data_IF_725017066590
#
_entry.id   IF_725017066590
#
_cell.length_a   1.000
_cell.length_b   1.000
_cell.length_c   1.000
_cell.angle_alpha   90.00
_cell.angle_beta   90.00
_cell.angle_gamma   90.00
#
_symmetry.space_group_name_H-M   'P 1'
#
loop_
_entity.id
_entity.type
_entity.pdbx_description
1 polymer ?
#
# COMPACT_ATOMS: atom_id res chain seq x y z
N UNK A 1 12.49 -0.26 2.05
CA UNK A 1 12.41 1.07 1.72
C UNK A 1 10.93 1.45 2.30
N UNK A 2 9.88 1.21 1.63
CA UNK A 2 8.94 1.56 1.53
C UNK A 2 7.97 1.35 2.84
N UNK A 3 7.86 0.24 3.71
CA UNK A 3 7.75 0.18 4.72
C UNK A 3 8.63 1.22 5.81
N UNK A 4 9.71 1.20 5.67
CA UNK A 4 10.64 2.62 6.57
C UNK A 4 10.16 3.62 6.48
N UNK A 5 9.74 4.17 5.23
CA UNK A 5 9.09 5.29 4.86
C UNK A 5 7.98 5.82 5.28
N UNK A 6 7.03 4.73 5.76
CA UNK A 6 5.34 4.53 6.12
C UNK A 6 6.04 5.04 8.13
N UNK A 7 7.05 4.17 8.67
CA UNK A 7 7.12 4.13 9.96
C UNK A 7 7.92 5.66 10.28
N UNK A 8 8.80 6.27 9.43
CA UNK A 8 9.21 7.31 9.71
C UNK A 8 8.20 8.58 9.77
N UNK A 9 7.31 8.26 8.52
CA UNK A 9 6.34 9.40 8.03
C UNK A 9 5.14 9.26 9.61
N UNK A 10 5.12 8.01 10.29
CA UNK A 10 3.93 8.15 11.51
C UNK A 10 4.76 8.34 12.28
N UNK A 11 6.29 8.24 12.76
CA UNK A 11 6.96 8.43 13.83
C UNK A 11 6.89 10.37 13.96
N UNK A 12 6.85 10.81 13.09
CA UNK A 12 6.68 12.52 13.03
C UNK A 12 5.48 13.14 13.05
N UNK A 13 4.43 12.11 12.98
CA UNK A 13 3.08 12.66 12.51
C UNK A 13 2.76 13.36 11.16
N UNK A 14 3.46 13.00 10.01
CA UNK A 14 3.48 13.15 8.93
C UNK A 14 2.22 11.96 7.91
N UNK A 15 1.99 12.09 7.20
CA UNK A 15 1.28 11.60 6.32
C UNK A 15 -0.06 11.43 6.97
N UNK A 16 -1.21 10.24 5.90
CA UNK A 16 -2.22 10.24 5.95
C UNK A 16 -2.30 8.19 6.81
N UNK A 17 -1.45 7.74 7.24
CA UNK A 17 -1.61 6.80 8.14
C UNK A 17 -0.81 6.72 9.31
N UNK A 18 -1.31 6.98 10.20
CA UNK A 18 -0.88 6.67 11.64
C UNK A 18 -0.33 4.89 11.75
N UNK A 19 0.35 4.63 12.25
CA UNK A 19 0.81 2.95 12.02
C UNK A 19 0.44 2.85 13.86
N UNK A 20 0.25 1.66 14.44
CA UNK A 20 0.57 0.94 15.72
C UNK A 20 1.00 -0.37 15.50
N UNK A 21 1.22 -1.02 13.96
CA UNK A 21 2.45 -1.68 13.86
C UNK A 21 1.88 -2.38 12.12
N UNK A 22 3.91 -2.55 11.87
CA UNK A 22 3.86 -2.70 10.28
C UNK A 22 4.43 -4.20 10.27
N UNK A 23 3.67 -4.69 8.78
CA UNK A 23 3.75 -6.24 8.35
C UNK A 23 4.70 -5.53 7.11
N UNK A 24 5.96 -6.04 7.01
CA UNK A 24 6.77 -5.43 5.56
C UNK A 24 6.22 -5.65 4.49
N UNK A 25 5.65 -6.76 4.57
CA UNK A 25 5.39 -7.59 3.39
C UNK A 25 4.39 -8.93 3.74
N UNK A 26 4.07 -9.82 2.34
CA UNK A 26 3.79 -10.65 2.96
C UNK A 26 3.17 -11.47 1.39
N UNK A 27 3.88 -13.05 1.72
CA UNK A 27 3.34 -13.65 0.29
C UNK A 27 3.07 -15.04 0.89
N UNK A 28 2.70 -15.88 0.32
CA UNK A 28 2.38 -17.23 0.21
C UNK A 28 3.30 -18.35 -1.22
N UNK A 29 2.41 -19.48 -1.15
CA UNK A 29 3.30 -20.33 -1.98
C UNK A 29 2.30 -20.23 -3.14
N UNK A 30 1.33 -19.56 -3.59
CA UNK A 30 0.55 -19.40 -4.65
C UNK A 30 0.57 -18.41 -5.74
N UNK A 31 2.08 -17.64 -5.33
CA UNK A 31 2.81 -16.60 -6.06
C UNK A 31 1.69 -15.14 -5.69
N UNK A 32 1.35 -15.10 -4.46
CA UNK A 32 0.35 -13.71 -3.91
C UNK A 32 1.10 -13.25 -3.34
N UNK A 33 1.88 -11.69 -3.91
CA UNK A 33 2.44 -11.32 -3.07
C UNK A 33 1.91 -9.90 -2.86
N UNK A 34 2.40 -9.09 -1.25
CA UNK A 34 1.72 -7.78 -0.78
C UNK A 34 3.05 -6.86 -0.40
N UNK A 35 3.26 -5.94 -0.87
CA UNK A 35 4.91 -5.70 -0.95
C UNK A 35 4.63 -4.49 0.60
N UNK A 36 3.39 -4.37 0.72
CA UNK A 36 3.31 -3.18 2.22
C UNK A 36 2.23 -3.88 2.94
N UNK A 37 2.10 -4.15 4.12
CA UNK A 37 1.10 -4.45 4.75
C UNK A 37 1.12 -3.47 6.27
N UNK A 38 0.54 -2.59 6.50
CA UNK A 38 0.54 -1.39 7.28
C UNK A 38 -0.99 -1.50 7.94
N UNK A 39 -0.53 -1.13 9.44
CA UNK A 39 -2.00 -1.46 10.16
C UNK A 39 -2.14 -0.46 11.31
N UNK A 40 -3.13 0.22 11.66
CA UNK A 40 -3.81 0.99 12.70
C UNK A 40 -4.60 0.01 13.36
N UNK A 41 -4.14 -1.17 14.78
CA UNK A 41 -5.44 -1.14 15.31
C UNK A 41 -6.32 -1.05 15.90
N UNK A 42 -5.70 0.61 16.63
CA UNK A 42 -7.17 1.34 17.54
C UNK A 42 -8.09 2.01 16.38
N UNK A 43 -7.49 2.68 15.45
CA UNK A 43 -8.79 2.87 13.96
C UNK A 43 -9.18 1.47 13.23
N UNK A 44 -8.78 0.56 13.52
CA UNK A 44 -8.90 -0.64 12.54
C UNK A 44 -8.80 -0.25 10.98
N UNK A 45 -7.77 0.20 10.90
CA UNK A 45 -7.53 0.46 9.66
C UNK A 45 -6.45 -0.38 8.71
N UNK A 46 -6.55 -1.02 8.04
CA UNK A 46 -5.64 -2.08 6.98
C UNK A 46 -5.16 -1.30 5.74
N UNK A 47 -3.97 -1.21 5.27
CA UNK A 47 -3.49 -0.37 4.26
C UNK A 47 -2.57 -1.28 3.40
N UNK A 48 -3.12 -1.90 2.34
CA UNK A 48 -2.25 -3.08 1.64
C UNK A 48 -1.66 -2.31 0.03
N UNK A 49 -0.61 -2.62 -0.14
CA UNK A 49 0.28 -1.78 -1.24
C UNK A 49 0.94 -3.28 -2.24
N UNK A 50 0.95 -2.37 -3.30
CA UNK A 50 1.62 -3.32 -4.46
C UNK A 50 2.67 -1.92 -4.68
N UNK A 51 4.29 -1.89 -4.89
CA UNK A 51 5.56 -1.33 -5.39
C UNK A 51 5.90 -2.11 -6.78
N UNK A 52 5.95 -1.14 -7.50
CA UNK A 52 6.98 -1.23 -8.82
C UNK A 52 7.78 -0.06 -9.01
N UNK A 53 8.71 -0.88 -10.29
CA UNK A 53 9.72 0.23 -9.94
C UNK A 53 9.94 1.19 -11.68
N UNK A 54 8.08 1.03 -12.28
CA UNK A 54 7.79 2.10 -13.29
C UNK A 54 5.97 2.17 -12.67
N UNK A 55 6.07 3.01 -13.18
CA UNK A 55 4.28 3.84 -13.67
C UNK A 55 3.65 2.17 -14.52
N UNK A 56 3.92 1.91 -15.60
CA UNK A 56 3.52 1.20 -16.74
C UNK A 56 3.19 0.35 -15.79
N UNK A 57 4.09 -0.41 -14.91
CA UNK A 57 4.37 -1.99 -14.65
C UNK A 57 3.41 -1.89 -13.63
N UNK A 58 3.38 -1.09 -12.67
CA UNK A 58 2.48 -1.21 -11.70
C UNK A 58 0.85 -0.78 -11.98
N UNK A 59 0.54 -0.22 -12.87
CA UNK A 59 -1.10 0.17 -13.20
C UNK A 59 -0.94 -1.32 -14.20
N UNK A 60 -0.53 -1.33 -14.87
CA UNK A 60 -0.64 -3.29 -15.70
C UNK A 60 -0.73 -4.44 -14.35
N UNK A 61 -0.31 -4.21 -13.20
CA UNK A 61 -0.16 -5.36 -12.25
C UNK A 61 -1.60 -5.21 -11.21
N UNK A 62 -2.13 -4.07 -11.64
CA UNK A 62 -3.36 -3.75 -10.12
C UNK A 62 -4.51 -4.52 -10.17
N UNK A 63 -5.05 -5.35 -11.30
CA UNK A 63 -5.99 -6.12 -11.72
C UNK A 63 -5.31 -7.38 -10.89
N UNK A 64 -4.30 -7.65 -11.07
CA UNK A 64 -3.59 -8.93 -10.40
C UNK A 64 -3.47 -8.69 -8.94
N UNK A 65 -3.13 -7.68 -8.31
CA UNK A 65 -2.97 -7.48 -7.37
C UNK A 65 -4.43 -7.06 -6.54
N UNK A 66 -5.15 -7.28 -6.96
CA UNK A 66 -6.94 -7.55 -6.80
C UNK A 66 -6.88 -8.88 -5.91
N UNK A 67 -6.23 -9.61 -6.80
CA UNK A 67 -6.73 -11.35 -6.08
C UNK A 67 -6.19 -11.07 -5.35
N UNK A 68 -5.02 -10.73 -4.70
CA UNK A 68 -3.62 -10.96 -3.62
C UNK A 68 -4.11 -10.35 -2.47
N UNK A 69 -5.26 -9.00 -2.93
CA UNK A 69 -5.80 -8.66 -1.60
C UNK A 69 -7.26 -9.53 -0.67
N UNK A 70 -7.69 -9.98 -1.97
CA UNK A 70 -8.51 -10.75 -1.74
C UNK A 70 -8.11 -12.34 -0.58
N UNK A 71 -6.66 -12.92 -1.46
CA UNK A 71 -6.26 -14.23 -1.21
C UNK A 71 -5.94 -13.99 0.30
N UNK A 72 -5.15 -12.47 0.92
CA UNK A 72 -4.72 -12.01 1.95
C UNK A 72 -5.68 -11.52 3.51
N UNK A 73 -7.05 -11.60 2.81
CA UNK A 73 -7.91 -11.40 3.53
C UNK A 73 -8.84 -12.78 4.50
N UNK A 74 -8.78 -13.58 3.15
CA UNK A 74 -8.98 -14.75 3.18
C UNK A 74 -7.70 -15.83 4.73
N UNK A 75 -6.94 -15.16 4.21
CA UNK A 75 -5.78 -16.07 5.49
C UNK A 75 -6.04 -15.13 6.57
N UNK A 76 -5.96 -13.76 6.71
CA UNK A 76 -6.44 -13.28 7.76
C UNK A 76 -7.91 -12.40 8.29
N UNK A 77 -8.93 -13.49 8.79
CA UNK A 77 -9.96 -13.42 9.07
C UNK A 77 -10.10 -12.17 10.20
N UNK A 78 -9.01 -11.99 10.70
CA UNK A 78 -9.37 -10.51 11.59
C UNK A 78 -9.63 -9.36 10.93
N UNK A 79 -9.46 -9.58 9.82
CA UNK A 79 -9.52 -8.41 9.48
C UNK A 79 -10.76 -7.68 8.40
N UNK A 80 -11.69 -8.70 8.71
CA UNK A 80 -12.94 -8.79 7.91
C UNK A 80 -13.85 -7.38 7.85
N UNK A 81 -13.62 -7.02 9.08
CA UNK A 81 -14.39 -5.77 9.96
C UNK A 81 -13.43 -4.04 9.75
N UNK A 82 -12.04 -4.14 9.16
CA UNK A 82 -11.50 -3.10 9.48
C UNK A 82 -11.62 -2.64 8.00
N UNK A 83 -11.47 -1.56 7.60
CA UNK A 83 -11.24 -0.41 6.56
C UNK A 83 -9.82 -0.70 5.68
N UNK A 84 -10.20 -1.41 4.88
CA UNK A 84 -9.17 -1.56 4.01
C UNK A 84 -8.76 -0.50 2.75
N UNK A 85 -7.59 -0.04 2.73
CA UNK A 85 -7.58 0.63 1.73
C UNK A 85 -6.01 0.36 0.94
N UNK A 86 -6.04 0.27 0.06
CA UNK A 86 -5.34 -0.08 -1.10
C UNK A 86 -4.40 0.94 -1.98
N UNK A 87 -2.85 0.79 -1.87
CA UNK A 87 -2.25 2.05 -2.28
C UNK A 87 -1.29 0.91 -3.57
N UNK A 88 -0.82 2.31 -4.43
CA UNK A 88 0.21 1.89 -5.82
C UNK A 88 1.45 2.95 -5.77
N UNK A 89 2.44 2.15 -5.46
CA UNK A 89 3.27 3.00 -5.06
C UNK A 89 4.92 2.92 -6.58
N UNK A 90 5.08 3.63 -6.76
CA UNK A 90 6.50 3.68 -8.11
C UNK A 90 7.08 5.07 -7.67
N UNK A 91 8.18 4.98 -7.84
CA UNK A 91 9.12 5.76 -7.38
C UNK A 91 8.74 7.35 -8.18
N UNK A 92 8.31 7.42 -9.91
CA UNK A 92 7.74 8.30 -9.74
C UNK A 92 6.33 8.43 -10.38
N UNK A 93 5.26 9.16 -10.21
CA UNK A 93 3.84 9.07 -11.07
C UNK A 93 3.68 10.70 -11.64
N UNK A 94 3.26 10.54 -13.29
CA UNK A 94 2.82 11.55 -13.93
C UNK A 94 1.03 11.79 -13.64
N UNK A 95 0.41 12.28 -14.04
CA UNK A 95 -0.89 12.89 -13.71
C UNK A 95 -1.74 11.58 -14.10
N UNK A 96 -1.51 11.61 -15.60
CA UNK A 96 -2.09 10.58 -15.71
C UNK A 96 -2.45 8.88 -15.40
N UNK A 97 -1.31 8.34 -15.03
CA UNK A 97 -0.68 7.29 -14.70
C UNK A 97 -1.42 7.55 -12.68
N UNK A 98 -1.67 8.68 -12.03
CA UNK A 98 -2.07 8.69 -11.17
C UNK A 98 -3.86 8.59 -11.41
N UNK A 99 -4.52 9.51 -12.07
CA UNK A 99 -5.83 9.07 -12.69
C UNK A 99 -6.22 7.56 -12.86
N UNK A 100 -5.58 7.39 -14.26
CA UNK A 100 -5.73 5.32 -14.11
C UNK A 100 -5.70 5.01 -12.68
N UNK A 101 -4.85 4.92 -11.46
CA UNK A 101 -4.68 4.07 -10.64
C UNK A 101 -5.78 4.64 -9.70
N UNK A 102 -6.22 5.68 -9.56
CA UNK A 102 -7.51 6.89 -8.81
C UNK A 102 -8.40 5.44 -9.34
N UNK A 103 -9.08 5.64 -10.73
CA UNK A 103 -9.65 5.01 -11.11
C UNK A 103 -10.04 3.28 -11.21
N UNK A 104 -8.85 2.61 -11.13
CA UNK A 104 -9.27 1.38 -10.08
C UNK A 104 -9.31 0.92 -9.04
N UNK A 105 -9.62 1.97 -8.04
CA UNK A 105 -9.94 1.89 -6.74
C UNK A 105 -8.51 2.25 -5.89
N UNK A 106 -7.24 2.86 -6.34
CA UNK A 106 -5.84 2.98 -5.77
C UNK A 106 -5.60 3.90 -4.92
N UNK A 107 -5.18 4.32 -3.80
CA UNK A 107 -4.39 5.56 -3.54
C UNK A 107 -2.95 5.28 -4.04
N UNK A 108 -2.83 6.16 -5.29
CA UNK A 108 -1.44 6.43 -6.04
C UNK A 108 -0.43 7.02 -5.34
N UNK A 109 0.79 6.54 -4.89
CA UNK A 109 1.84 7.34 -4.41
C UNK A 109 3.25 6.89 -4.58
N UNK A 110 3.79 7.84 -4.52
CA UNK A 110 5.55 8.30 -5.48
C UNK A 110 6.22 8.14 -4.24
N UNK A 111 7.62 8.26 -4.68
CA UNK A 111 8.53 8.11 -3.71
C UNK A 111 8.60 9.57 -3.03
N UNK A 112 8.21 10.53 -3.90
CA UNK A 112 7.99 12.57 -3.62
C UNK A 112 7.34 12.58 -2.57
N UNK A 113 5.92 11.45 -2.80
CA UNK A 113 4.72 11.49 -1.97
C UNK A 113 5.16 11.70 -0.07
N UNK A 114 6.48 10.25 -0.40
CA UNK A 114 6.33 9.16 0.70
C UNK A 114 7.65 9.67 1.54
N UNK A 115 8.17 10.67 0.75
CA UNK A 115 9.68 11.60 1.36
C UNK A 115 9.33 13.17 1.88
N UNK A 116 7.96 13.51 1.24
CA UNK A 116 7.84 14.99 1.79
C UNK A 116 7.69 14.82 3.06
N UNK A 117 8.19 15.94 3.99
CA UNK A 117 8.43 16.65 5.02
C UNK A 117 9.37 15.73 6.05
N UNK A 118 10.61 14.80 5.51
CA UNK A 118 11.12 14.35 5.65
C UNK A 118 12.50 14.70 6.14
N UNK A 119 13.24 15.49 5.01
CA UNK A 119 14.35 16.25 4.72
C UNK A 119 13.76 17.64 5.45
#
# INVERSE_FOLDING_TARGET
LVGQLYEERSRLGLGDFPLTSRIEGWWDRSDTEIDLVALNETTQRLRLGSCKRSAAALVADLGRFDGHVARFLHAFPRFSQWQVEKVAIAPSLNQEARQAILAMGYLPQSLDDLTAGLL
#
